data_IF_511491706777
#
_entry.id   IF_511491706777
#
_cell.length_a   1.000
_cell.length_b   1.000
_cell.length_c   1.000
_cell.angle_alpha   90.00
_cell.angle_beta   90.00
_cell.angle_gamma   90.00
#
_symmetry.space_group_name_H-M   'P 1'
#
loop_
_entity.id
_entity.type
_entity.pdbx_description
1 polymer ?
#
# COMPACT_ATOMS: atom_id res chain seq x y z
N UNK A 1 51.49 120.77 47.74
CA UNK A 1 51.32 120.65 46.38
C UNK A 1 51.42 118.89 46.89
N UNK A 2 50.38 118.17 46.65
CA UNK A 2 49.60 117.34 45.55
C UNK A 2 49.83 116.65 44.58
N UNK A 3 50.51 115.08 45.04
CA UNK A 3 51.18 114.16 44.66
C UNK A 3 51.76 113.47 45.84
N UNK A 4 50.91 112.35 46.04
CA UNK A 4 51.33 111.02 46.75
C UNK A 4 50.25 110.46 47.76
N UNK A 5 48.83 111.07 47.47
CA UNK A 5 48.00 110.27 48.79
C UNK A 5 46.67 108.98 48.05
N UNK A 6 46.77 109.28 46.70
CA UNK A 6 45.72 108.74 45.49
C UNK A 6 46.44 107.38 44.97
N UNK A 7 47.76 106.80 45.49
CA UNK A 7 48.01 105.45 44.49
C UNK A 7 47.97 104.14 45.56
N UNK A 8 47.20 104.83 46.80
CA UNK A 8 47.30 103.43 47.85
C UNK A 8 46.06 102.94 48.45
N UNK A 9 44.89 103.87 47.92
CA UNK A 9 43.87 103.25 48.07
C UNK A 9 42.69 102.06 47.15
N UNK A 10 43.46 102.14 45.84
CA UNK A 10 43.26 100.77 44.79
C UNK A 10 44.20 99.65 44.41
N UNK A 11 45.30 99.53 45.48
CA UNK A 11 45.58 98.11 45.60
C UNK A 11 45.57 97.74 46.91
N UNK A 12 44.36 97.83 47.33
CA UNK A 12 44.68 97.07 48.81
C UNK A 12 43.03 96.06 48.95
N UNK A 13 42.70 95.97 47.43
CA UNK A 13 41.42 94.93 47.42
C UNK A 13 42.04 93.79 47.04
N UNK A 14 43.00 93.68 46.48
CA UNK A 14 43.46 92.00 45.77
C UNK A 14 44.53 91.20 46.84
N UNK A 15 44.06 91.13 48.15
CA UNK A 15 45.24 89.99 48.89
C UNK A 15 44.59 89.57 50.37
N UNK A 16 43.57 89.40 50.88
CA UNK A 16 42.97 88.90 51.76
C UNK A 16 42.02 87.60 51.60
N UNK A 17 42.30 86.35 51.83
CA UNK A 17 41.76 85.06 51.44
C UNK A 17 40.33 85.05 52.52
N UNK A 18 40.33 85.72 53.52
CA UNK A 18 39.35 85.91 54.59
C UNK A 18 37.39 87.13 54.15
N UNK A 19 38.09 87.28 53.08
CA UNK A 19 36.60 88.21 52.81
C UNK A 19 36.45 87.70 51.49
N UNK A 20 36.13 86.74 51.09
CA UNK A 20 34.94 86.33 50.17
C UNK A 20 33.41 86.72 50.23
N UNK A 21 32.86 88.12 49.02
CA UNK A 21 31.92 88.78 49.73
C UNK A 21 30.74 87.66 49.68
N UNK A 22 30.31 87.71 50.38
CA UNK A 22 28.88 86.83 50.91
C UNK A 22 27.98 86.66 49.79
N UNK A 23 27.93 87.53 48.92
CA UNK A 23 27.38 87.93 47.54
C UNK A 23 27.91 86.29 46.70
N UNK A 24 29.06 85.91 46.85
CA UNK A 24 29.37 84.70 45.89
C UNK A 24 28.92 83.70 46.15
N UNK A 25 28.50 83.50 47.78
CA UNK A 25 28.12 82.04 48.47
C UNK A 25 26.38 81.95 47.85
N UNK A 26 25.87 82.80 47.96
CA UNK A 26 24.70 83.24 47.89
C UNK A 26 24.47 83.01 46.44
N UNK A 27 24.83 83.41 45.71
CA UNK A 27 24.95 83.19 44.23
C UNK A 27 24.86 81.95 43.86
N UNK A 28 26.03 81.18 44.68
CA UNK A 28 26.56 80.08 44.14
C UNK A 28 25.58 78.57 44.47
N UNK A 29 24.67 79.11 45.75
CA UNK A 29 23.65 78.36 46.64
C UNK A 29 22.37 78.17 45.36
N UNK A 30 21.90 79.39 45.19
CA UNK A 30 20.75 79.59 43.89
C UNK A 30 20.96 79.14 42.82
N UNK A 31 22.27 78.96 42.12
CA UNK A 31 22.61 78.55 40.79
C UNK A 31 22.49 76.95 40.92
N UNK A 32 23.45 76.10 42.31
CA UNK A 32 23.09 75.35 42.88
C UNK A 32 21.86 74.23 42.94
N UNK A 33 20.64 75.36 43.44
CA UNK A 33 19.52 74.99 43.25
C UNK A 33 18.59 74.75 41.75
N UNK A 34 18.94 75.82 41.29
CA UNK A 34 18.69 75.94 40.03
C UNK A 34 19.10 74.50 39.02
N UNK A 35 19.76 74.58 38.81
CA UNK A 35 20.88 73.40 38.29
C UNK A 35 20.36 72.24 38.88
N UNK A 36 20.23 71.85 40.36
CA UNK A 36 19.43 70.59 40.34
C UNK A 36 17.89 70.20 40.03
N UNK A 37 17.31 71.72 39.84
CA UNK A 37 15.41 71.65 39.40
C UNK A 37 15.80 71.45 37.83
N UNK A 38 16.93 71.96 37.28
CA UNK A 38 16.97 71.11 36.30
C UNK A 38 17.67 69.86 36.15
N UNK A 39 18.47 69.66 36.84
CA UNK A 39 19.01 67.81 36.57
C UNK A 39 17.25 66.82 36.89
N UNK A 40 16.60 67.66 38.03
CA UNK A 40 15.45 66.73 38.12
C UNK A 40 14.62 66.63 37.18
N UNK A 41 14.51 67.91 36.43
CA UNK A 41 13.77 67.93 34.88
C UNK A 41 13.75 66.59 33.80
N UNK A 42 15.34 67.01 33.46
CA UNK A 42 15.85 66.17 32.76
C UNK A 42 15.85 64.79 32.88
N UNK A 43 16.10 64.37 33.98
CA UNK A 43 15.95 62.81 34.38
C UNK A 43 14.48 62.61 34.67
N UNK A 44 13.34 63.44 34.71
CA UNK A 44 12.04 62.74 34.75
C UNK A 44 11.71 62.90 33.00
N UNK A 45 11.88 63.52 32.40
CA UNK A 45 11.91 63.48 31.11
C UNK A 45 12.74 62.33 30.64
N UNK A 46 14.08 61.98 30.72
CA UNK A 46 14.66 60.40 30.37
C UNK A 46 14.20 59.72 30.63
N UNK A 47 13.18 59.68 32.09
CA UNK A 47 12.72 58.39 32.13
C UNK A 47 11.03 57.99 31.40
N UNK A 48 10.83 59.42 31.16
CA UNK A 48 9.44 59.14 30.36
C UNK A 48 9.72 58.86 29.21
N UNK A 49 10.60 58.97 28.50
CA UNK A 49 11.64 58.60 27.11
C UNK A 49 11.60 57.42 27.11
N UNK A 50 12.22 56.94 28.10
CA UNK A 50 12.82 55.54 27.95
C UNK A 50 11.42 54.47 28.03
N UNK A 51 10.24 55.10 29.50
CA UNK A 51 9.14 54.02 28.91
C UNK A 51 8.59 54.40 27.86
N UNK A 52 8.33 55.09 26.89
CA UNK A 52 8.03 55.49 26.02
C UNK A 52 8.49 54.43 24.67
N UNK A 53 9.53 54.34 24.97
CA UNK A 53 10.33 53.75 23.96
C UNK A 53 10.20 52.13 24.18
N UNK A 54 10.41 52.10 26.11
CA UNK A 54 9.75 49.93 25.93
C UNK A 54 8.50 49.85 25.60
N UNK A 55 7.42 50.92 25.95
CA UNK A 55 6.44 50.53 25.25
C UNK A 55 5.93 50.44 23.89
N UNK A 56 6.65 51.38 23.24
CA UNK A 56 6.79 50.93 21.93
C UNK A 56 7.65 49.69 21.17
N UNK A 57 8.49 48.98 21.69
CA UNK A 57 9.57 48.02 21.32
C UNK A 57 8.41 46.96 22.10
N UNK A 58 7.95 47.20 23.01
CA UNK A 58 6.40 45.78 23.29
C UNK A 58 5.51 46.11 22.56
N UNK A 59 5.21 47.05 22.26
CA UNK A 59 3.84 47.27 21.47
C UNK A 59 4.11 46.38 19.64
N UNK A 60 5.34 47.18 19.23
CA UNK A 60 5.83 46.43 17.86
C UNK A 60 6.39 44.64 18.05
N UNK A 61 6.55 44.25 19.45
CA UNK A 61 6.30 42.57 19.22
C UNK A 61 5.86 42.27 19.29
N UNK A 62 4.20 43.03 19.76
CA UNK A 62 3.09 41.89 19.74
C UNK A 62 2.63 42.81 18.52
N UNK A 63 2.48 43.25 17.45
CA UNK A 63 1.98 43.07 16.55
C UNK A 63 2.49 42.48 15.22
N UNK A 64 3.64 42.81 15.40
CA UNK A 64 5.19 41.71 14.31
C UNK A 64 5.71 40.90 14.62
N UNK A 65 5.92 40.29 15.99
CA UNK A 65 6.42 39.31 15.86
C UNK A 65 6.05 38.24 16.97
N UNK A 66 4.78 37.82 17.01
CA UNK A 66 4.23 37.01 17.28
C UNK A 66 4.24 35.51 16.34
N UNK A 67 4.08 34.46 17.67
CA UNK A 67 4.70 33.04 16.63
C UNK A 67 3.61 32.96 15.51
N UNK A 68 2.66 33.12 15.23
CA UNK A 68 2.00 33.07 14.62
C UNK A 68 1.86 33.37 13.33
N UNK A 69 3.10 34.66 13.24
CA UNK A 69 2.99 35.17 12.31
C UNK A 69 4.65 35.29 11.15
N UNK A 70 5.11 34.08 12.05
CA UNK A 70 6.42 33.10 11.18
C UNK A 70 5.66 32.86 10.21
N UNK A 71 6.65 32.69 9.08
CA UNK A 71 6.59 31.78 7.58
C UNK A 71 6.48 30.28 7.80
N UNK A 72 7.51 29.87 8.87
CA UNK A 72 7.59 28.57 9.02
C UNK A 72 6.20 28.15 10.53
N UNK A 73 5.26 28.96 11.32
CA UNK A 73 4.77 28.93 12.15
C UNK A 73 3.81 27.34 11.53
N UNK A 74 3.20 27.24 10.59
CA UNK A 74 2.83 25.76 10.20
C UNK A 74 3.14 25.09 10.18
N UNK A 75 5.13 25.00 9.97
CA UNK A 75 5.32 23.67 10.50
C UNK A 75 5.64 23.51 11.55
N UNK A 76 5.91 24.38 12.92
CA UNK A 76 6.32 24.68 13.86
C UNK A 76 4.87 24.35 14.66
N UNK A 77 3.27 24.21 14.16
CA UNK A 77 2.17 24.55 15.07
C UNK A 77 2.29 22.93 15.69
N UNK A 78 2.43 22.98 17.07
CA UNK A 78 2.03 21.74 17.93
C UNK A 78 0.65 21.12 17.09
N UNK A 79 -0.43 21.74 16.72
CA UNK A 79 -2.06 20.66 16.23
C UNK A 79 -1.43 20.52 14.81
N UNK A 80 -0.29 20.62 14.57
CA UNK A 80 -0.63 20.24 12.59
C UNK A 80 -0.32 18.81 12.31
N UNK A 81 -0.38 18.10 12.98
CA UNK A 81 -0.50 16.53 12.75
C UNK A 81 -2.14 16.23 13.39
N UNK A 82 -3.27 16.92 13.85
CA UNK A 82 -3.87 16.65 14.33
C UNK A 82 -5.16 17.18 12.93
N UNK A 83 -4.72 18.46 12.24
CA UNK A 83 -5.47 19.09 11.65
C UNK A 83 -5.10 19.15 10.11
N UNK A 84 -4.03 17.99 10.16
CA UNK A 84 -3.82 17.17 8.05
C UNK A 84 -4.55 16.79 7.94
N UNK A 85 -5.81 17.14 7.18
CA UNK A 85 -6.70 16.15 6.01
C UNK A 85 -5.88 15.17 5.94
N UNK A 86 -6.23 13.32 6.11
CA UNK A 86 -5.78 12.56 5.27
C UNK A 86 -5.54 12.57 3.86
N UNK A 87 -6.09 13.19 2.93
CA UNK A 87 -5.83 13.59 1.70
C UNK A 87 -3.78 14.14 1.33
N UNK A 88 -3.89 15.48 2.72
CA UNK A 88 -2.86 15.63 2.42
C UNK A 88 -1.30 15.34 3.11
N UNK A 89 -1.46 14.36 4.01
CA UNK A 89 -0.66 13.13 4.40
C UNK A 89 -0.49 12.05 3.39
N UNK A 90 -1.56 11.98 2.39
CA UNK A 90 -1.04 10.79 1.03
C UNK A 90 0.11 10.78 0.67
N UNK A 91 1.67 10.78 0.90
CA UNK A 91 2.47 10.93 0.33
C UNK A 91 2.86 9.62 -0.73
N UNK A 92 1.46 8.65 -0.70
CA UNK A 92 2.04 7.23 -1.26
C UNK A 92 0.41 7.43 -2.50
N UNK A 93 0.16 7.03 -3.39
CA UNK A 93 -0.73 7.21 -4.74
C UNK A 93 -1.91 6.18 -4.06
N UNK A 94 -3.07 6.25 -3.62
CA UNK A 94 -4.01 5.41 -3.49
C UNK A 94 -4.79 4.39 -4.62
N UNK A 95 -4.20 3.41 -3.78
CA UNK A 95 -4.50 2.06 -4.83
C UNK A 95 -3.68 1.82 -6.24
N UNK A 96 -2.44 1.23 -6.07
CA UNK A 96 -1.86 0.59 -7.75
C UNK A 96 -3.00 -0.11 -7.87
N UNK A 97 -2.57 -0.36 -9.30
CA UNK A 97 -3.40 -0.95 -10.30
C UNK A 97 -3.63 -2.67 -10.22
N UNK A 98 -2.15 -2.71 -9.83
CA UNK A 98 -1.48 -4.28 -9.56
C UNK A 98 -2.11 -5.25 -8.50
N UNK A 99 -2.59 -4.25 -7.61
CA UNK A 99 -2.93 -5.14 -6.19
C UNK A 99 -4.37 -5.24 -6.46
N UNK A 100 -5.02 -7.14 -6.25
CA UNK A 100 -5.77 -7.44 -6.30
C UNK A 100 -6.19 -7.65 -4.74
N UNK A 101 -7.15 -7.07 -4.09
CA UNK A 101 -7.78 -7.34 -2.99
C UNK A 101 -8.57 -8.29 -2.63
N UNK A 102 -8.63 -8.93 -3.79
CA UNK A 102 -9.53 -10.43 -3.87
C UNK A 102 -9.07 -11.35 -4.86
N UNK A 103 -7.50 -11.81 -4.45
CA UNK A 103 -6.96 -12.27 -5.48
C UNK A 103 -7.00 -14.10 -4.35
N UNK A 104 -7.24 -13.69 -3.02
CA UNK A 104 -7.74 -15.28 -2.31
C UNK A 104 -9.01 -15.75 -3.06
N UNK A 105 -9.57 -14.75 -2.89
CA UNK A 105 -11.15 -15.27 -3.66
C UNK A 105 -11.38 -15.85 -4.93
N UNK A 106 -10.34 -14.91 -5.81
CA UNK A 106 -10.35 -15.66 -7.30
C UNK A 106 -9.60 -16.75 -7.24
N UNK A 107 -9.22 -17.19 -5.97
CA UNK A 107 -7.63 -18.71 -5.88
C UNK A 107 -8.60 -19.24 -5.39
N UNK A 108 -9.39 -19.01 -4.39
CA UNK A 108 -10.56 -20.54 -4.34
C UNK A 108 -11.45 -20.70 -5.31
N UNK A 109 -12.38 -19.53 -6.04
CA UNK A 109 -12.89 -20.20 -7.20
C UNK A 109 -12.52 -21.05 -8.06
N UNK A 110 -11.19 -20.27 -8.55
CA UNK A 110 -10.69 -21.33 -9.52
C UNK A 110 -10.17 -22.55 -9.14
N UNK A 111 -9.68 -22.59 -7.73
CA UNK A 111 -9.53 -24.43 -7.77
C UNK A 111 -11.21 -25.22 -7.61
N UNK A 112 -11.87 -24.57 -7.16
CA UNK A 112 -13.34 -25.55 -6.75
C UNK A 112 -13.45 -25.34 -8.51
N UNK A 113 -13.27 -24.36 -9.68
CA UNK A 113 -13.50 -24.89 -10.71
C UNK A 113 -12.83 -26.36 -11.34
N UNK A 114 -11.65 -26.10 -10.73
CA UNK A 114 -10.55 -27.02 -11.89
C UNK A 114 -11.18 -28.34 -10.77
N UNK A 115 -11.40 -28.61 -9.66
CA UNK A 115 -11.89 -29.44 -9.05
C UNK A 115 -12.85 -30.14 -9.43
N UNK A 116 -14.01 -29.36 -9.83
CA UNK A 116 -15.16 -29.77 -10.43
C UNK A 116 -14.78 -30.86 -11.87
N UNK A 117 -14.21 -29.49 -12.42
CA UNK A 117 -13.76 -30.16 -14.13
C UNK A 117 -12.74 -31.85 -14.03
N UNK A 118 -12.00 -31.64 -12.89
CA UNK A 118 -11.21 -32.98 -13.06
C UNK A 118 -12.54 -34.37 -12.49
N UNK A 119 -13.15 -33.97 -11.62
CA UNK A 119 -13.93 -34.80 -10.94
C UNK A 119 -14.71 -35.33 -11.85
N UNK A 120 -15.59 -34.17 -13.27
CA UNK A 120 -15.90 -34.75 -14.06
C UNK A 120 -15.85 -35.61 -15.47
N UNK A 121 -14.20 -34.97 -15.36
CA UNK A 121 -13.28 -35.39 -16.18
C UNK A 121 -12.86 -36.96 -16.02
N UNK A 122 -12.94 -37.44 -14.58
CA UNK A 122 -12.65 -38.97 -14.27
C UNK A 122 -14.28 -39.49 -14.04
N UNK A 123 -14.74 -38.86 -14.55
CA UNK A 123 -16.03 -39.94 -13.97
C UNK A 123 -16.47 -39.89 -15.41
N UNK A 124 -16.64 -39.31 -16.79
CA UNK A 124 -16.70 -39.52 -17.78
C UNK A 124 -15.53 -41.04 -18.33
N UNK A 125 -14.78 -40.36 -18.06
CA UNK A 125 -13.10 -41.57 -18.48
C UNK A 125 -13.53 -43.08 -17.65
N UNK A 126 -14.23 -43.26 -16.54
CA UNK A 126 -14.33 -44.28 -15.94
C UNK A 126 -16.09 -45.27 -16.87
N UNK A 127 -17.14 -44.08 -16.85
CA UNK A 127 -17.92 -44.39 -17.66
C UNK A 127 -17.57 -45.17 -18.81
N UNK A 128 -16.51 -44.32 -19.74
CA UNK A 128 -16.10 -44.62 -20.92
C UNK A 128 -15.50 -46.14 -21.33
N UNK A 129 -14.64 -46.20 -19.99
CA UNK A 129 -14.26 -47.83 -19.67
C UNK A 129 -14.95 -48.97 -19.40
N UNK A 130 -15.71 -48.65 -18.41
CA UNK A 130 -16.98 -49.26 -18.20
C UNK A 130 -17.73 -49.53 -19.54
N UNK A 131 -18.33 -48.51 -20.30
CA UNK A 131 -19.07 -48.72 -21.37
C UNK A 131 -17.64 -50.17 -22.54
N UNK A 132 -16.50 -49.70 -22.62
CA UNK A 132 -15.82 -50.61 -23.99
C UNK A 132 -15.44 -52.11 -23.48
N UNK A 133 -16.15 -52.10 -21.84
CA UNK A 133 -15.54 -53.35 -21.38
C UNK A 133 -16.74 -54.47 -21.30
N UNK A 134 -17.98 -53.42 -21.00
CA UNK A 134 -19.14 -54.40 -21.60
C UNK A 134 -19.33 -54.37 -23.09
N UNK A 135 -19.08 -54.04 -23.95
CA UNK A 135 -18.51 -53.89 -25.48
C UNK A 135 -18.10 -55.15 -25.94
N UNK A 136 -16.63 -55.30 -24.95
CA UNK A 136 -15.73 -56.02 -25.68
C UNK A 136 -16.58 -57.29 -25.18
N UNK A 137 -17.03 -57.55 -23.93
CA UNK A 137 -17.59 -58.90 -23.36
C UNK A 137 -18.72 -59.47 -23.88
N UNK A 138 -19.22 -58.45 -24.64
CA UNK A 138 -20.33 -58.88 -25.62
C UNK A 138 -20.02 -59.27 -27.16
N UNK A 139 -18.94 -58.68 -27.37
CA UNK A 139 -18.24 -59.36 -28.85
C UNK A 139 -17.99 -60.91 -28.62
N UNK A 140 -16.99 -60.42 -27.20
CA UNK A 140 -16.39 -62.21 -27.03
C UNK A 140 -17.49 -63.30 -26.80
N UNK A 141 -18.79 -63.21 -26.22
CA UNK A 141 -19.87 -63.63 -26.15
C UNK A 141 -20.62 -64.20 -27.56
N UNK A 142 -20.87 -62.90 -28.27
CA UNK A 142 -21.32 -63.32 -29.52
C UNK A 142 -20.10 -64.03 -30.55
N UNK A 143 -18.60 -63.67 -30.31
CA UNK A 143 -17.88 -64.52 -31.00
C UNK A 143 -17.85 -65.90 -30.88
N UNK A 144 -17.39 -65.91 -29.63
CA UNK A 144 -17.72 -67.94 -28.80
C UNK A 144 -19.05 -68.64 -29.49
N UNK A 145 -20.03 -67.90 -29.55
CA UNK A 145 -21.58 -68.09 -29.93
C UNK A 145 -21.42 -68.48 -31.37
N UNK A 146 -20.91 -67.81 -32.73
CA UNK A 146 -21.10 -68.33 -33.40
C UNK A 146 -20.17 -69.18 -33.90
N UNK A 147 -18.75 -69.10 -33.34
CA UNK A 147 -17.72 -70.00 -33.49
C UNK A 147 -18.00 -71.46 -33.18
N UNK A 148 -19.22 -71.35 -31.99
CA UNK A 148 -19.67 -73.34 -31.38
C UNK A 148 -20.65 -73.38 -32.93
N UNK A 149 -21.59 -72.34 -32.87
CA UNK A 149 -22.58 -72.96 -34.20
C UNK A 149 -22.13 -73.34 -35.49
N UNK A 150 -20.65 -72.68 -35.97
CA UNK A 150 -19.95 -73.12 -37.05
C UNK A 150 -19.63 -74.39 -36.79
N UNK A 151 -18.82 -74.93 -36.04
CA UNK A 151 -18.21 -76.41 -35.21
C UNK A 151 -19.74 -77.14 -35.60
N UNK A 152 -20.66 -77.23 -34.74
CA UNK A 152 -21.78 -77.90 -34.73
C UNK A 152 -22.68 -77.94 -36.65
N UNK A 153 -22.54 -77.12 -37.31
CA UNK A 153 -22.72 -76.82 -38.36
C UNK A 153 -21.69 -77.85 -39.13
N UNK A 154 -20.39 -77.88 -39.22
CA UNK A 154 -19.68 -78.47 -39.62
C UNK A 154 -19.51 -80.11 -39.65
N UNK A 155 -20.06 -80.01 -37.96
CA UNK A 155 -20.09 -81.57 -37.80
C UNK A 155 -21.46 -82.54 -38.37
N UNK A 156 -22.31 -81.58 -38.34
CA UNK A 156 -23.44 -82.05 -39.20
C UNK A 156 -23.18 -82.11 -40.63
N UNK A 157 -22.74 -81.40 -41.91
CA UNK A 157 -22.83 -81.53 -42.95
C UNK A 157 -21.61 -82.08 -43.35
N UNK A 158 -20.36 -83.17 -42.50
CA UNK A 158 -19.38 -83.89 -42.45
C UNK A 158 -20.60 -85.63 -42.51
N UNK A 159 -21.02 -85.42 -41.21
CA UNK A 159 -22.22 -86.85 -41.07
C UNK A 159 -22.95 -86.84 -42.27
N UNK A 160 -23.48 -85.69 -43.23
CA UNK A 160 -24.51 -86.01 -44.31
C UNK A 160 -23.84 -86.69 -45.18
N UNK A 161 -22.37 -85.86 -45.36
CA UNK A 161 -21.40 -86.76 -46.74
C UNK A 161 -20.67 -87.58 -46.21
N UNK A 162 -20.60 -88.46 -45.20
CA UNK A 162 -20.86 -89.50 -44.51
C UNK A 162 -21.70 -90.94 -45.26
N UNK A 163 -22.73 -90.29 -44.43
CA UNK A 163 -23.89 -91.34 -45.09
C UNK A 163 -24.41 -90.66 -46.20
N UNK A 164 -23.98 -89.89 -47.06
CA UNK A 164 -24.06 -89.87 -48.85
C UNK A 164 -23.32 -90.82 -49.46
N UNK A 165 -21.34 -91.18 -48.96
CA UNK A 165 -20.62 -91.72 -49.53
C UNK A 165 -21.13 -93.80 -49.07
N UNK A 166 -21.70 -93.82 -47.97
CA UNK A 166 -22.16 -94.99 -47.56
C UNK A 166 -23.31 -95.93 -48.41
N UNK A 167 -24.48 -94.61 -48.44
CA UNK A 167 -25.38 -95.30 -48.93
C UNK A 167 -25.40 -95.12 -50.61
N UNK A 168 -24.16 -94.32 -51.71
CA UNK A 168 -23.49 -94.87 -52.94
C UNK A 168 -22.93 -95.85 -53.08
N UNK A 169 -22.20 -96.24 -51.99
CA UNK A 169 -21.27 -97.50 -51.72
C UNK A 169 -22.37 -98.68 -51.73
N UNK A 170 -23.25 -99.08 -50.54
CA UNK A 170 -24.39 -99.81 -50.79
C UNK A 170 -25.42 -100.13 -51.98
N UNK A 171 -25.57 -98.94 -52.45
CA UNK A 171 -26.06 -99.25 -53.56
C UNK A 171 -25.22 -99.58 -54.98
N UNK A 172 -23.66 -99.18 -54.98
CA UNK A 172 -23.00 -100.00 -55.93
C UNK A 172 -22.96 -101.45 -55.45
N UNK A 173 -23.05 -101.29 -54.36
CA UNK A 173 -22.59 -103.21 -54.49
C UNK A 173 -23.88 -104.03 -54.54
N UNK A 174 -25.21 -103.63 -54.04
CA UNK A 174 -26.29 -104.04 -54.32
C UNK A 174 -26.85 -103.78 -56.05
N UNK A 175 -26.38 -103.29 -56.87
CA UNK A 175 -26.18 -103.49 -58.26
C UNK A 175 -25.03 -103.91 -59.13
N UNK A 176 -24.29 -104.34 -58.47
CA UNK A 176 -23.12 -105.21 -58.68
C UNK A 176 -23.29 -106.93 -58.46
N UNK A 177 -24.02 -106.86 -57.69
CA UNK A 177 -24.59 -108.48 -57.07
C UNK A 177 -25.85 -108.69 -58.07
N UNK A 178 -26.35 -107.64 -58.10
CA UNK A 178 -27.56 -107.75 -59.31
C UNK A 178 -27.50 -108.06 -60.54
N UNK A 179 -26.10 -107.60 -60.84
CA UNK A 179 -25.36 -107.97 -62.33
C UNK A 179 -24.80 -109.10 -62.58
N UNK A 180 -24.60 -109.52 -61.11
CA UNK A 180 -23.08 -110.72 -61.41
C UNK A 180 -24.24 -112.12 -61.18
N UNK A 181 -25.75 -111.83 -61.22
CA UNK A 181 -26.78 -112.77 -61.00
C UNK A 181 -27.40 -113.17 -62.56
N UNK A 182 -27.76 -112.04 -63.07
CA UNK A 182 -27.96 -112.17 -64.17
C UNK A 182 -26.84 -112.68 -65.62
N UNK A 183 -25.51 -112.61 -64.97
CA UNK A 183 -24.40 -113.63 -65.91
C UNK A 183 -24.37 -115.25 -65.86
N UNK A 184 -24.63 -115.73 -64.79
CA UNK A 184 -25.04 -117.23 -64.50
C UNK A 184 -26.12 -118.11 -64.57
N UNK A 185 -26.85 -117.40 -65.41
CA UNK A 185 -28.56 -117.88 -66.23
C UNK A 185 -27.78 -118.35 -67.31
#
# INVERSE_FOLDING_TARGET
MIWAADIMVNRYITTNPAVMPLTCVFHTDAEMLHNSKIACLLHSREVKEKRAMEKAVVDYRHQYQQPQCQSDYDLSDPHRCGNTDPGDAQMMLPGLLGEDPHSESRGRRQREQQREWLLQQQGEQAAERQRQTLEEQRYDLSRTYMEKKALQLEGIEMERRRAETVATKEFNLAKVSHSGNHTVT
#
